data_IF_838214337589
#
_entry.id   IF_838214337589
#
_cell.length_a   1.000
_cell.length_b   1.000
_cell.length_c   1.000
_cell.angle_alpha   90.00
_cell.angle_beta   90.00
_cell.angle_gamma   90.00
#
_symmetry.space_group_name_H-M   'P 1'
#
loop_
_entity.id
_entity.type
_entity.pdbx_description
1 polymer ?
#
# COMPACT_ATOMS: atom_id res chain seq x y z
N UNK A 1 -13.54 -19.55 -92.03
CA UNK A 1 -15.37 -19.11 -91.78
C UNK A 1 -15.68 -19.51 -90.93
N UNK A 2 -16.46 -18.62 -89.91
CA UNK A 2 -17.57 -17.97 -90.72
C UNK A 2 -18.17 -16.53 -89.81
N UNK A 3 -18.74 -15.11 -90.24
CA UNK A 3 -18.80 -14.27 -90.07
C UNK A 3 -19.74 -14.01 -89.39
N UNK A 4 -20.04 -12.79 -88.61
CA UNK A 4 -21.27 -11.95 -88.27
C UNK A 4 -20.97 -11.24 -87.13
N UNK A 5 -20.56 -9.60 -87.04
CA UNK A 5 -21.36 -8.42 -87.19
C UNK A 5 -21.90 -7.78 -85.75
N UNK A 6 -21.18 -6.18 -85.63
CA UNK A 6 -21.43 -5.30 -84.89
C UNK A 6 -22.97 -5.19 -84.26
N UNK A 7 -23.38 -4.54 -83.21
CA UNK A 7 -23.59 -3.20 -83.20
C UNK A 7 -23.00 -2.51 -81.39
N UNK A 8 -22.58 -1.17 -81.74
CA UNK A 8 -23.29 0.05 -80.84
C UNK A 8 -24.11 -0.05 -79.99
N UNK A 9 -23.16 0.61 -78.65
CA UNK A 9 -24.17 0.90 -77.48
C UNK A 9 -23.44 1.91 -76.46
N UNK A 10 -23.81 3.46 -76.75
CA UNK A 10 -24.07 4.59 -75.80
C UNK A 10 -23.57 4.58 -74.65
N UNK A 11 -22.91 5.94 -74.70
CA UNK A 11 -22.51 6.42 -73.85
C UNK A 11 -23.39 7.08 -72.35
N UNK A 12 -22.98 6.59 -71.20
CA UNK A 12 -23.54 7.22 -70.33
C UNK A 12 -22.64 7.69 -69.24
N UNK A 13 -22.13 9.12 -69.23
CA UNK A 13 -20.94 9.41 -68.25
C UNK A 13 -22.34 9.51 -66.76
N UNK A 14 -22.04 8.89 -65.70
CA UNK A 14 -22.66 8.33 -64.59
C UNK A 14 -21.36 9.72 -63.75
N UNK A 15 -21.89 10.53 -63.48
CA UNK A 15 -21.38 11.45 -62.16
C UNK A 15 -21.27 11.19 -60.85
N UNK A 16 -21.06 10.49 -60.40
CA UNK A 16 -20.97 10.47 -58.80
C UNK A 16 -20.86 11.42 -57.99
N UNK A 17 -21.53 12.40 -57.52
CA UNK A 17 -21.47 13.36 -56.55
C UNK A 17 -21.39 12.53 -54.98
N UNK A 18 -20.07 13.11 -54.33
CA UNK A 18 -19.70 12.52 -53.28
C UNK A 18 -20.31 14.03 -52.28
N UNK A 19 -20.79 13.10 -51.00
CA UNK A 19 -21.03 13.91 -50.08
C UNK A 19 -19.96 14.64 -49.23
N UNK A 20 -19.79 16.04 -48.45
CA UNK A 20 -18.61 16.24 -48.23
C UNK A 20 -19.26 16.34 -46.81
N UNK A 21 -19.25 15.10 -45.92
CA UNK A 21 -19.90 15.02 -44.70
C UNK A 21 -19.20 14.54 -43.29
N UNK A 22 -17.43 13.85 -43.68
CA UNK A 22 -16.82 13.56 -42.63
C UNK A 22 -16.37 14.71 -41.57
N UNK A 23 -17.16 14.84 -40.53
CA UNK A 23 -16.92 15.17 -39.34
C UNK A 23 -15.53 14.34 -38.61
N UNK A 24 -14.06 14.96 -38.87
CA UNK A 24 -12.86 14.76 -38.36
C UNK A 24 -13.29 14.07 -36.71
N UNK A 25 -12.74 12.82 -36.54
CA UNK A 25 -12.85 12.04 -35.00
C UNK A 25 -12.33 12.79 -34.32
N UNK A 26 -12.66 14.00 -33.11
CA UNK A 26 -12.02 14.45 -32.40
C UNK A 26 -10.33 13.22 -31.79
N UNK A 27 -9.28 13.53 -31.37
CA UNK A 27 -8.39 12.62 -30.80
C UNK A 27 -9.41 12.10 -29.55
N UNK A 28 -9.33 10.59 -29.60
CA UNK A 28 -9.71 10.36 -28.25
C UNK A 28 -8.66 10.54 -27.69
N UNK A 29 -9.11 11.30 -26.20
CA UNK A 29 -8.25 11.57 -24.78
C UNK A 29 -7.99 9.94 -24.72
N UNK A 30 -6.92 9.37 -24.62
CA UNK A 30 -6.75 8.09 -24.03
C UNK A 30 -6.64 8.13 -22.55
N UNK A 31 -7.56 7.71 -22.15
CA UNK A 31 -7.99 7.45 -20.19
C UNK A 31 -7.23 6.30 -20.33
N UNK A 32 -5.81 6.69 -20.07
CA UNK A 32 -5.30 5.72 -18.91
C UNK A 32 -6.05 4.88 -17.94
N UNK A 33 -6.70 4.07 -18.06
CA UNK A 33 -7.21 3.20 -17.10
C UNK A 33 -6.37 2.73 -16.31
N UNK A 34 -5.58 3.26 -15.36
CA UNK A 34 -4.86 2.61 -14.43
C UNK A 34 -5.71 1.69 -13.62
N UNK A 35 -5.15 0.57 -14.15
CA UNK A 35 -5.55 -1.43 -13.39
C UNK A 35 -5.41 -0.63 -11.88
N UNK A 36 -6.49 -0.93 -11.25
CA UNK A 36 -6.75 -0.38 -10.26
C UNK A 36 -5.76 -1.41 -9.37
N UNK A 37 -4.98 -0.26 -8.27
CA UNK A 37 -3.79 -0.35 -7.06
C UNK A 37 -4.89 -1.00 -6.56
N UNK A 38 -5.58 -2.21 -6.47
CA UNK A 38 -6.64 -2.69 -5.30
C UNK A 38 -6.32 -4.20 -5.09
N UNK A 39 -5.45 -5.15 -5.73
CA UNK A 39 -5.09 -6.36 -5.52
C UNK A 39 -4.63 -7.11 -4.13
N UNK A 40 -4.50 -6.07 -3.63
CA UNK A 40 -5.05 -6.15 -1.77
C UNK A 40 -6.13 -6.82 -1.40
N UNK A 41 -7.35 -6.51 -1.82
CA UNK A 41 -8.20 -6.61 -1.16
C UNK A 41 -9.03 -8.00 -1.60
N UNK A 42 -7.84 -8.76 -2.67
CA UNK A 42 -8.31 -10.33 -3.15
C UNK A 42 -7.77 -10.93 -2.36
N UNK A 43 -6.38 -10.34 -2.03
CA UNK A 43 -5.73 -11.20 -1.04
C UNK A 43 -5.84 -11.37 0.23
N UNK A 44 -6.16 -10.58 1.29
CA UNK A 44 -6.69 -9.82 2.22
C UNK A 44 -7.88 -10.59 2.87
N UNK A 45 -8.08 -11.29 4.45
CA UNK A 45 -9.36 -11.43 4.43
C UNK A 45 -10.39 -10.32 5.12
N UNK A 46 -11.21 -10.16 5.26
CA UNK A 46 -12.39 -9.63 5.98
C UNK A 46 -11.96 -8.53 7.06
N UNK A 47 -11.39 -9.39 8.13
CA UNK A 47 -11.37 -8.97 8.94
C UNK A 47 -9.74 -7.92 8.95
N UNK A 48 -8.84 -8.36 8.39
CA UNK A 48 -7.87 -7.62 7.77
C UNK A 48 -8.11 -6.02 7.28
N UNK A 49 -9.00 -6.24 5.92
CA UNK A 49 -9.53 -5.13 5.33
C UNK A 49 -10.26 -4.10 6.61
N UNK A 50 -11.04 -4.62 7.24
CA UNK A 50 -11.93 -4.14 7.97
C UNK A 50 -10.67 -3.33 9.03
N UNK A 51 -9.56 -3.67 9.84
CA UNK A 51 -8.90 -3.58 10.50
C UNK A 51 -8.46 -2.61 9.69
N UNK A 52 -8.10 -2.35 8.32
CA UNK A 52 -6.52 -1.45 7.63
C UNK A 52 -8.08 0.09 7.38
N UNK A 53 -9.44 -0.56 7.35
CA UNK A 53 -10.03 0.93 7.21
C UNK A 53 -10.55 1.74 8.11
N UNK A 54 -10.42 0.54 9.74
CA UNK A 54 -11.03 1.21 10.86
C UNK A 54 -9.32 2.12 11.41
N UNK A 55 -8.33 2.24 10.91
CA UNK A 55 -6.97 2.65 11.22
C UNK A 55 -6.87 3.91 11.42
N UNK A 56 -7.36 4.92 11.15
CA UNK A 56 -8.21 6.41 11.06
C UNK A 56 -8.81 6.37 12.47
N UNK A 57 -9.64 5.99 13.22
CA UNK A 57 -10.42 5.85 13.94
C UNK A 57 -9.43 5.34 15.31
N UNK A 58 -8.97 4.39 15.09
CA UNK A 58 -8.32 3.56 16.10
C UNK A 58 -7.30 4.79 16.58
N UNK A 59 -6.60 5.91 15.29
CA UNK A 59 -5.50 6.65 15.78
C UNK A 59 -6.12 7.94 16.64
N UNK A 60 -7.46 8.02 16.40
CA UNK A 60 -8.10 9.06 17.25
C UNK A 60 -8.38 8.72 18.70
N UNK A 61 -8.80 7.93 18.76
CA UNK A 61 -8.73 7.01 20.07
C UNK A 61 -7.44 6.63 20.83
N UNK A 62 -6.51 5.93 20.38
CA UNK A 62 -5.41 5.77 21.02
C UNK A 62 -4.11 6.81 21.18
N UNK A 63 -4.53 8.05 20.65
CA UNK A 63 -3.91 9.16 21.06
C UNK A 63 -4.44 9.97 22.18
N UNK A 64 -5.76 9.89 21.86
CA UNK A 64 -6.64 10.09 23.01
C UNK A 64 -6.71 10.00 24.64
N UNK A 65 -6.38 8.23 24.18
CA UNK A 65 -6.01 8.20 25.51
C UNK A 65 -4.20 8.00 26.07
N UNK A 66 -2.92 8.09 25.13
CA UNK A 66 -2.27 7.88 25.33
C UNK A 66 -1.77 9.42 25.99
N UNK A 67 -2.25 10.79 25.35
CA UNK A 67 -1.91 11.87 26.00
C UNK A 67 -2.82 12.77 27.01
N UNK A 68 -3.76 11.66 27.94
CA UNK A 68 -4.00 11.61 29.27
C UNK A 68 -2.84 11.83 29.93
N UNK A 69 -2.01 10.82 29.91
CA UNK A 69 -1.07 10.38 30.71
C UNK A 69 0.57 10.04 30.34
N UNK A 70 0.45 10.82 29.34
CA UNK A 70 2.16 10.29 28.14
C UNK A 70 1.82 11.71 27.02
N UNK A 71 1.78 13.02 27.36
CA UNK A 71 1.71 13.93 26.52
C UNK A 71 2.54 14.15 26.08
N UNK A 72 3.88 14.42 27.13
CA UNK A 72 5.55 14.95 26.92
C UNK A 72 5.95 13.84 25.79
N UNK A 73 5.66 12.38 26.14
CA UNK A 73 6.11 11.52 25.42
C UNK A 73 5.50 11.29 23.75
N UNK A 74 4.13 11.39 23.78
CA UNK A 74 3.75 11.43 22.34
C UNK A 74 3.90 12.41 21.68
N UNK A 75 4.23 14.28 22.02
CA UNK A 75 5.00 14.95 21.35
C UNK A 75 6.12 14.65 20.87
N UNK A 76 7.15 14.14 22.31
CA UNK A 76 8.21 14.17 21.37
C UNK A 76 8.95 12.91 20.31
N UNK A 77 7.30 12.76 19.83
CA UNK A 77 7.65 11.67 18.81
C UNK A 77 7.59 12.37 17.41
N UNK A 78 6.95 13.29 17.52
CA UNK A 78 6.89 14.06 15.86
C UNK A 78 5.83 13.10 15.12
N UNK A 79 6.34 13.70 13.86
CA UNK A 79 5.48 12.96 12.80
C UNK A 79 5.31 11.41 12.72
N UNK A 80 6.12 10.86 13.35
CA UNK A 80 5.50 9.48 14.00
C UNK A 80 4.46 9.35 14.36
N UNK A 81 3.82 9.95 15.14
CA UNK A 81 2.37 9.66 15.93
C UNK A 81 1.64 11.13 15.62
N UNK A 82 2.15 11.20 14.63
CA UNK A 82 1.29 12.78 13.74
C UNK A 82 -0.04 11.70 12.45
N UNK A 83 -0.88 11.45 11.99
CA UNK A 83 -1.86 10.63 11.60
C UNK A 83 -1.60 11.49 10.34
N UNK A 84 -1.14 12.91 9.92
CA UNK A 84 -0.99 13.26 9.11
C UNK A 84 0.04 13.62 8.06
N UNK A 85 1.14 12.74 8.77
CA UNK A 85 2.11 13.08 8.29
C UNK A 85 2.52 12.13 7.09
N UNK A 86 2.05 11.37 6.46
CA UNK A 86 2.09 10.89 5.16
C UNK A 86 2.64 11.62 4.08
N UNK A 87 3.40 10.87 3.39
CA UNK A 87 4.31 11.94 2.31
C UNK A 87 3.78 10.84 1.10
N UNK A 88 3.79 11.50 -0.29
CA UNK A 88 3.78 11.25 -1.20
C UNK A 88 5.01 10.34 -1.78
N UNK A 89 5.05 8.79 -2.82
CA UNK A 89 5.97 8.37 -3.03
C UNK A 89 6.49 7.16 -1.46
N UNK A 90 4.93 6.09 -0.95
CA UNK A 90 5.28 5.31 0.46
C UNK A 90 6.53 4.70 0.07
N UNK A 91 6.50 4.11 -1.04
CA UNK A 91 7.60 2.79 -0.99
C UNK A 91 9.10 3.16 -0.74
N UNK A 92 9.27 2.25 0.52
CA UNK A 92 10.88 2.26 0.46
C UNK A 92 11.13 1.44 -0.38
N UNK A 93 12.91 2.31 -0.69
CA UNK A 93 14.35 1.39 -1.18
C UNK A 93 14.29 -0.26 -0.55
N UNK A 94 14.51 -1.34 -1.33
CA UNK A 94 15.39 -2.55 -0.66
C UNK A 94 16.65 -2.03 0.49
N UNK A 95 16.18 -2.71 1.27
CA UNK A 95 17.95 -2.64 2.09
C UNK A 95 17.64 -2.83 3.59
N UNK A 96 18.45 -2.72 4.33
CA UNK A 96 18.48 -2.56 5.66
C UNK A 96 18.16 -1.29 6.53
N UNK A 97 16.91 -1.28 7.50
CA UNK A 97 16.88 -0.21 8.15
C UNK A 97 17.35 -0.60 9.56
N UNK A 98 16.70 0.96 10.14
CA UNK A 98 16.94 0.57 11.39
C UNK A 98 15.34 0.81 12.15
N UNK A 99 14.87 -0.10 13.19
CA UNK A 99 13.78 0.39 13.79
C UNK A 99 12.92 -0.17 15.09
N UNK A 100 12.57 0.89 15.17
CA UNK A 100 12.12 0.51 17.16
C UNK A 100 10.19 0.68 17.01
N UNK A 101 9.51 0.17 17.76
CA UNK A 101 7.97 0.33 18.00
C UNK A 101 8.02 0.85 19.15
N UNK A 102 6.78 1.78 18.84
CA UNK A 102 5.87 2.53 20.32
C UNK A 102 4.62 2.02 20.01
N UNK A 103 4.06 1.61 20.87
CA UNK A 103 2.76 1.61 21.47
C UNK A 103 1.54 2.72 21.97
N UNK A 104 1.01 2.71 22.11
CA UNK A 104 -0.05 3.80 21.95
C UNK A 104 -1.74 3.39 21.98
N UNK A 105 -2.29 4.03 23.08
CA UNK A 105 -3.65 3.67 23.56
C UNK A 105 -3.54 2.11 24.76
N UNK A 106 -4.82 1.68 25.11
CA UNK A 106 -5.09 0.71 25.83
C UNK A 106 -3.95 0.92 27.34
N UNK A 107 -3.68 -0.34 27.96
CA UNK A 107 -2.97 -0.77 29.08
C UNK A 107 -1.59 -1.05 28.69
N UNK A 108 -0.49 -0.45 28.93
CA UNK A 108 0.05 0.26 29.13
C UNK A 108 -0.35 1.85 28.19
N UNK A 109 -0.84 2.73 28.63
CA UNK A 109 -1.10 3.74 27.49
C UNK A 109 -0.06 4.15 26.26
N UNK A 110 1.40 4.23 26.88
CA UNK A 110 2.07 4.06 25.77
C UNK A 110 3.30 3.42 26.40
N UNK A 111 3.76 2.61 25.24
CA UNK A 111 5.51 2.25 25.73
C UNK A 111 6.22 2.48 24.48
N UNK A 112 7.31 1.99 24.45
CA UNK A 112 8.23 2.03 23.52
C UNK A 112 9.58 0.98 23.97
N UNK A 113 9.81 0.54 22.60
CA UNK A 113 10.63 -0.90 22.14
C UNK A 113 11.87 -0.13 22.57
N UNK A 114 13.04 -1.36 23.02
CA UNK A 114 14.66 -1.33 22.44
C UNK A 114 14.29 -0.98 20.89
N UNK A 115 15.57 -0.50 19.90
CA UNK A 115 15.59 -0.80 18.68
C UNK A 115 16.07 -2.17 18.23
N UNK A 116 15.58 -2.58 17.23
CA UNK A 116 16.39 -3.74 15.81
C UNK A 116 16.64 -3.54 15.12
N UNK A 117 16.08 -4.25 13.91
CA UNK A 117 16.33 -3.68 12.51
C UNK A 117 15.07 -4.06 11.62
N UNK A 118 14.61 -4.06 10.60
CA UNK A 118 13.67 -4.68 9.86
C UNK A 118 14.59 -4.70 8.20
N UNK A 119 13.86 -5.40 7.12
CA UNK A 119 14.03 -5.49 6.35
C UNK A 119 13.06 -5.31 5.06
N UNK A 120 14.00 -4.42 3.67
CA UNK A 120 12.86 -4.52 3.11
C UNK A 120 13.88 -5.00 1.93
N UNK A 121 12.82 -6.35 1.18
CA UNK A 121 13.49 -6.41 -0.48
C UNK A 121 12.51 -6.35 -1.35
N UNK A 122 12.39 -6.91 -2.21
CA UNK A 122 11.58 -7.31 -3.34
C UNK A 122 11.73 -8.50 -3.74
N UNK A 123 10.59 -9.16 -4.08
CA UNK A 123 10.38 -10.95 -4.38
C UNK A 123 9.84 -10.26 -6.12
N UNK A 124 9.74 -10.84 -6.78
CA UNK A 124 9.33 -10.82 -7.86
C UNK A 124 8.52 -9.30 -8.16
N UNK A 125 8.90 -8.39 -8.16
CA UNK A 125 8.68 -7.38 -8.31
C UNK A 125 7.32 -6.38 -6.99
N UNK A 126 7.31 -7.35 -5.76
CA UNK A 126 6.78 -7.27 -4.71
C UNK A 126 7.71 -6.70 -3.79
N UNK A 127 7.20 -5.49 -2.95
CA UNK A 127 8.13 -5.40 -1.72
C UNK A 127 7.31 -6.11 -0.69
N UNK A 128 8.24 -6.40 0.16
CA UNK A 128 8.13 -6.98 1.21
C UNK A 128 8.83 -6.31 2.14
N UNK A 129 8.18 -6.89 3.48
CA UNK A 129 8.69 -6.12 4.96
C UNK A 129 8.83 -7.08 6.23
N UNK A 130 10.32 -7.51 6.57
CA UNK A 130 10.43 -7.70 7.74
C UNK A 130 10.81 -6.89 8.97
N UNK A 131 10.50 -7.18 10.14
CA UNK A 131 10.73 -6.80 11.49
C UNK A 131 11.60 -7.72 12.38
N UNK A 132 12.63 -7.51 13.14
CA UNK A 132 13.46 -7.96 13.58
C UNK A 132 13.64 -7.19 15.10
N UNK A 133 12.38 -6.69 15.37
CA UNK A 133 12.19 -5.85 16.48
C UNK A 133 11.61 -6.89 17.96
N UNK A 134 12.60 -6.79 19.05
CA UNK A 134 12.14 -7.81 20.42
C UNK A 134 10.73 -7.71 20.55
N UNK A 135 9.67 -8.87 20.21
CA UNK A 135 8.08 -8.76 20.88
C UNK A 135 7.60 -8.13 19.57
N UNK A 136 7.95 -8.07 18.40
CA UNK A 136 7.10 -7.30 17.59
C UNK A 136 8.06 -7.55 15.77
N UNK A 137 8.22 -9.06 15.97
CA UNK A 137 9.23 -9.48 14.81
C UNK A 137 7.24 -9.59 14.12
N UNK A 138 8.01 -9.57 12.52
CA UNK A 138 6.79 -10.02 11.72
C UNK A 138 7.49 -9.79 10.33
N UNK A 139 6.56 -10.73 9.03
CA UNK A 139 6.94 -10.34 7.95
C UNK A 139 6.32 -10.34 6.76
N UNK A 140 5.63 -9.92 5.76
CA UNK A 140 5.15 -9.76 4.69
C UNK A 140 5.15 -9.26 3.72
N UNK A 141 3.93 -8.72 2.73
CA UNK A 141 3.86 -7.68 1.50
C UNK A 141 3.54 -6.63 2.02
N UNK A 142 4.62 -5.33 1.14
CA UNK A 142 3.86 -4.20 0.88
C UNK A 142 3.20 -4.04 -0.21
N UNK A 143 1.38 -3.58 -0.25
CA UNK A 143 0.77 -3.51 -1.73
C UNK A 143 0.18 -2.07 -2.10
N UNK A 144 0.80 -1.74 -3.16
CA UNK A 144 0.12 -0.41 -3.14
C UNK A 144 -1.18 -0.03 -2.99
N UNK A 145 -1.55 1.00 -3.08
CA UNK A 145 -2.97 1.35 -3.28
C UNK A 145 -2.91 2.84 -4.15
N UNK A 146 -4.32 2.90 -4.57
CA UNK A 146 -4.84 4.21 -6.02
C UNK A 146 -3.96 5.82 -5.01
N UNK A 147 -4.21 6.56 -3.54
CA UNK A 147 -3.54 7.28 -3.35
C UNK A 147 -2.08 7.34 -3.19
N UNK A 148 -1.06 6.96 -3.32
CA UNK A 148 0.07 6.32 -3.30
C UNK A 148 1.06 6.99 -2.09
N UNK A 149 0.41 7.47 -0.95
CA UNK A 149 1.05 8.12 0.12
C UNK A 149 1.04 7.24 1.13
N UNK A 150 0.46 5.84 0.66
CA UNK A 150 0.76 4.87 1.85
C UNK A 150 1.17 3.19 0.91
N UNK A 151 1.24 2.18 1.77
CA UNK A 151 1.47 0.95 1.01
C UNK A 151 -0.26 0.15 1.96
N UNK A 152 -0.28 -0.65 1.56
CA UNK A 152 -1.18 -1.94 2.75
C UNK A 152 -0.09 -2.95 3.21
N UNK A 153 0.24 -3.47 4.17
CA UNK A 153 0.89 -4.53 5.09
C UNK A 153 0.10 -5.37 5.17
N UNK A 154 0.43 -6.60 4.32
CA UNK A 154 -0.48 -7.90 4.74
C UNK A 154 1.27 -8.91 4.77
N UNK A 155 0.61 -9.41 6.44
CA UNK A 155 1.79 -10.32 6.75
C UNK A 155 1.43 -11.29 8.34
N UNK A 156 2.29 -11.89 8.84
CA UNK A 156 2.26 -12.40 10.11
C UNK A 156 3.00 -12.22 10.71
N UNK A 157 2.36 -12.30 12.50
CA UNK A 157 3.54 -12.55 13.25
C UNK A 157 4.81 -13.60 13.52
N UNK A 158 6.13 -13.85 13.74
CA UNK A 158 6.95 -14.86 13.98
C UNK A 158 6.97 -15.36 15.43
N UNK A 159 6.09 -16.42 15.80
CA UNK A 159 6.14 -17.03 16.91
C UNK A 159 7.00 -17.97 17.55
N UNK A 160 7.30 -17.23 18.71
CA UNK A 160 8.63 -18.16 19.53
C UNK A 160 10.13 -17.68 18.81
N UNK A 161 9.89 -19.31 18.13
CA UNK A 161 11.52 -19.64 17.86
C UNK A 161 11.75 -19.57 16.37
N UNK A 162 10.51 -19.37 15.70
CA UNK A 162 10.38 -19.27 14.50
C UNK A 162 11.36 -18.51 14.01
N UNK A 163 12.02 -18.84 13.33
CA UNK A 163 12.82 -18.16 11.98
C UNK A 163 12.20 -17.16 11.11
N UNK A 164 11.54 -17.40 10.47
CA UNK A 164 10.58 -16.45 9.30
C UNK A 164 9.42 -16.62 9.73
N UNK A 165 8.73 -15.54 9.30
CA UNK A 165 7.14 -15.82 9.23
C UNK A 165 6.76 -16.05 8.52
N UNK A 166 5.41 -17.27 8.98
CA UNK A 166 4.11 -17.93 8.22
C UNK A 166 4.01 -17.08 7.15
N UNK A 167 3.51 -17.55 5.72
CA UNK A 167 3.10 -16.97 4.76
C UNK A 167 1.43 -16.45 5.79
N UNK A 168 1.41 -15.14 4.90
CA UNK A 168 -0.14 -14.54 4.90
C UNK A 168 -1.43 -15.63 4.90
N UNK A 169 -2.20 -15.76 5.70
CA UNK A 169 -3.83 -16.49 5.28
C UNK A 169 -3.19 -17.94 5.61
N UNK A 170 -1.53 -18.29 6.29
CA UNK A 170 -1.63 -19.48 6.59
C UNK A 170 -2.65 -19.93 7.72
N UNK A 171 -2.22 -19.06 8.99
CA UNK A 171 -2.65 -19.01 10.28
C UNK A 171 -4.06 -17.46 10.25
N UNK A 172 -4.87 -17.42 10.67
CA UNK A 172 -5.83 -16.65 10.51
C UNK A 172 -5.28 -15.85 11.78
N UNK A 173 -5.09 -16.73 13.14
CA UNK A 173 -4.53 -15.97 14.70
C UNK A 173 -3.01 -15.25 14.21
N UNK A 174 -2.46 -15.67 13.71
CA UNK A 174 -1.05 -15.38 13.07
C UNK A 174 -0.71 -13.87 12.44
N UNK A 175 -2.33 -13.58 11.26
CA UNK A 175 -2.47 -12.82 10.06
C UNK A 175 -2.57 -11.22 11.06
N UNK A 176 -1.78 -10.45 10.47
CA UNK A 176 -1.63 -8.61 10.84
C UNK A 176 -1.67 -7.97 9.70
N UNK A 177 -2.57 -7.13 9.38
CA UNK A 177 -2.41 -6.34 8.14
C UNK A 177 -2.56 -4.82 8.85
N UNK A 178 -2.09 -3.43 8.30
CA UNK A 178 -1.36 -2.41 8.61
C UNK A 178 -1.26 -1.02 7.45
N UNK A 179 -0.88 0.24 7.38
CA UNK A 179 -0.69 1.31 6.87
C UNK A 179 0.87 1.25 6.92
N UNK A 180 1.29 1.20 5.75
CA UNK A 180 3.04 1.79 5.61
C UNK A 180 3.13 3.08 4.88
N UNK A 181 3.68 3.91 5.29
CA UNK A 181 3.70 5.63 5.21
C UNK A 181 4.89 6.12 4.90
N UNK A 182 5.15 6.81 4.09
CA UNK A 182 6.42 7.65 4.26
C UNK A 182 6.56 9.04 5.15
N UNK A 183 7.38 9.31 6.32
CA UNK A 183 6.49 10.17 7.14
C UNK A 183 7.83 11.36 7.11
N UNK A 184 9.07 10.72 5.90
CA UNK A 184 10.24 11.95 6.19
C UNK A 184 11.02 11.29 4.63
N UNK A 185 12.28 11.75 4.59
CA UNK A 185 13.10 11.89 3.29
C UNK A 185 13.57 10.27 3.16
N UNK A 186 13.88 9.63 4.74
CA UNK A 186 14.46 8.23 4.66
C UNK A 186 13.56 7.55 5.66
N UNK A 187 12.29 8.25 6.43
CA UNK A 187 11.56 7.51 7.82
C UNK A 187 10.38 7.46 6.78
N UNK A 188 9.93 6.20 7.36
CA UNK A 188 9.04 5.37 7.33
C UNK A 188 8.32 4.96 8.47
N UNK A 189 6.84 4.76 8.46
CA UNK A 189 5.88 4.26 9.75
C UNK A 189 5.51 2.89 9.55
N UNK A 190 4.73 2.25 10.14
CA UNK A 190 4.25 0.94 9.94
C UNK A 190 3.25 0.80 11.08
N UNK A 191 2.40 1.21 10.89
CA UNK A 191 0.91 1.31 11.92
C UNK A 191 0.04 -0.11 11.65
N UNK A 192 -0.05 -1.12 12.98
CA UNK A 192 -0.88 -1.58 13.02
C UNK A 192 -1.75 -1.64 14.06
N UNK A 193 -2.77 -2.33 14.27
CA UNK A 193 -3.89 -2.86 15.33
C UNK A 193 -3.10 -3.63 16.24
N UNK A 194 -2.84 -3.65 17.58
CA UNK A 194 -2.21 -4.37 18.66
C UNK A 194 -3.56 -6.04 18.56
N UNK A 195 -3.19 -7.30 18.45
CA UNK A 195 -3.72 -8.09 18.24
C UNK A 195 -3.93 -8.78 19.65
N UNK A 196 -3.17 -8.11 20.29
CA UNK A 196 -3.92 -8.33 22.55
C UNK A 196 -4.27 -7.39 22.82
N UNK A 197 -4.65 -5.92 22.30
CA UNK A 197 -5.64 -5.01 23.21
C UNK A 197 -6.08 -4.37 22.21
N UNK A 198 -7.72 -4.38 21.54
CA UNK A 198 -8.14 -4.02 20.77
C UNK A 198 -8.00 -2.12 20.83
N UNK A 199 -7.64 -1.78 21.58
CA UNK A 199 -7.78 0.26 22.03
C UNK A 199 -6.52 0.46 22.07
N UNK A 200 -5.46 0.29 21.16
CA UNK A 200 -4.39 -0.06 21.38
C UNK A 200 -3.43 -0.01 19.76
N UNK A 201 -2.47 1.20 19.31
CA UNK A 201 -2.12 0.78 17.79
C UNK A 201 -0.49 0.65 18.49
N UNK A 202 0.40 -0.36 17.55
CA UNK A 202 1.89 0.00 17.34
C UNK A 202 2.14 0.30 15.91
N UNK A 203 2.73 1.24 16.44
CA UNK A 203 3.85 2.16 15.47
C UNK A 203 4.75 1.86 15.25
N UNK A 204 5.73 1.35 14.23
CA UNK A 204 6.95 1.21 13.86
C UNK A 204 7.79 2.38 13.34
N UNK A 205 8.56 2.97 14.05
CA UNK A 205 9.53 4.15 13.41
C UNK A 205 10.72 3.23 12.53
N UNK A 206 10.73 3.76 10.97
CA UNK A 206 11.66 2.87 10.42
C UNK A 206 12.15 4.03 9.43
N UNK A 207 14.17 4.04 9.47
CA UNK A 207 14.87 5.17 9.29
C UNK A 207 15.89 4.48 8.60
N UNK A 208 16.42 4.66 7.61
CA UNK A 208 17.34 4.05 6.67
C UNK A 208 18.78 3.93 7.35
N UNK A 209 19.58 2.79 7.85
CA UNK A 209 20.62 1.88 8.38
C UNK A 209 21.31 3.00 7.62
N UNK A 210 22.50 3.90 8.22
CA UNK A 210 23.59 4.19 7.65
C UNK A 210 24.53 2.85 6.76
N UNK A 211 24.65 3.51 5.46
CA UNK A 211 25.74 2.58 4.95
C UNK A 211 27.00 1.78 5.82
N UNK A 212 27.57 0.61 5.96
CA UNK A 212 28.49 0.69 7.34
C UNK A 212 29.45 0.71 5.87
#
# INVERSE_FOLDING_TARGET
>A
MTRSILPLAVLALAACQQPIGGARPAPGRSVVIVEEAEDWTKAASVRDSAAVETLPARWTAALAGARRSFAGKVASEGDLLDPAAALERAAPTPGSYRCRAVRIGGKPAYSASRPGFCYVTSVDDQLSFASEIPGRRLGGYLWDVKDRRRLVFLGSAIPGKARIAPAYGSSPAGDISGLFERIGEFRFRLTLPDPADAAALIVLDITAAPRA
#
